data_IF_971525505910
#
_entry.id   IF_971525505910
#
_cell.length_a   1.000
_cell.length_b   1.000
_cell.length_c   1.000
_cell.angle_alpha   90.00
_cell.angle_beta   90.00
_cell.angle_gamma   90.00
#
_symmetry.space_group_name_H-M   'P 1'
#
loop_
_entity.id
_entity.type
_entity.pdbx_description
1 polymer ?
#
# COMPACT_ATOMS: atom_id res chain seq x y z
N UNK A 1 -2.31 12.73 -21.47
CA UNK A 1 -3.73 12.60 -21.71
C UNK A 1 -4.13 10.60 -22.07
N UNK A 2 -4.46 10.35 -20.62
CA UNK A 2 -5.38 9.30 -20.95
C UNK A 2 -6.86 8.92 -20.75
N UNK A 3 -7.29 9.67 -22.01
CA UNK A 3 -8.81 9.32 -22.44
C UNK A 3 -8.68 7.15 -22.47
N UNK A 4 -9.02 6.48 -21.63
CA UNK A 4 -9.54 5.55 -22.35
C UNK A 4 -11.46 5.16 -21.52
N UNK A 5 -11.54 5.81 -23.19
CA UNK A 5 -13.75 5.66 -23.35
C UNK A 5 -13.75 4.08 -22.93
N UNK A 6 -14.32 4.62 -21.16
CA UNK A 6 -15.47 3.25 -20.90
C UNK A 6 -16.81 3.15 -21.26
N UNK A 7 -16.96 3.12 -22.65
CA UNK A 7 -18.11 2.44 -23.14
C UNK A 7 -18.10 1.29 -24.28
N UNK A 8 -18.37 -0.27 -24.01
CA UNK A 8 -19.58 -1.02 -24.20
C UNK A 8 -19.32 -2.09 -23.87
N UNK A 9 -19.88 -2.09 -22.67
CA UNK A 9 -20.33 -3.83 -22.46
C UNK A 9 -21.16 -3.83 -21.21
N UNK A 10 -22.68 -2.81 -20.85
CA UNK A 10 -23.54 -2.75 -20.38
C UNK A 10 -24.27 -4.39 -20.14
N UNK A 11 -23.67 -5.20 -19.33
CA UNK A 11 -24.22 -6.72 -19.27
C UNK A 11 -24.03 -7.80 -17.85
N UNK A 12 -23.96 -6.88 -16.77
CA UNK A 12 -24.03 -7.71 -15.62
C UNK A 12 -23.50 -6.89 -14.61
N UNK A 13 -24.41 -6.22 -13.35
CA UNK A 13 -23.61 -5.42 -12.29
C UNK A 13 -23.03 -6.31 -11.50
N UNK A 14 -21.45 -5.94 -11.53
CA UNK A 14 -20.49 -6.39 -10.41
C UNK A 14 -20.66 -4.93 -9.32
N UNK A 15 -21.74 -4.50 -8.59
CA UNK A 15 -21.38 -3.64 -7.55
C UNK A 15 -20.63 -3.36 -7.16
N UNK A 16 -19.52 -2.94 -6.78
CA UNK A 16 -18.90 -2.39 -5.87
C UNK A 16 -18.43 -3.20 -4.36
N UNK A 17 -18.40 -4.63 -4.39
CA UNK A 17 -18.06 -5.18 -3.52
C UNK A 17 -16.28 -5.46 -3.87
N UNK A 18 -15.56 -4.77 -2.94
CA UNK A 18 -13.86 -5.25 -3.00
C UNK A 18 -13.84 -6.80 -2.69
N UNK A 19 -13.09 -7.58 -3.99
CA UNK A 19 -13.21 -8.98 -3.96
C UNK A 19 -11.98 -8.86 -2.84
N UNK A 20 -11.85 -10.00 -1.93
CA UNK A 20 -11.43 -9.94 -0.95
C UNK A 20 -9.65 -10.80 -1.29
N UNK A 21 -9.84 -11.13 -2.37
CA UNK A 21 -8.01 -10.84 -3.24
C UNK A 21 -7.72 -10.05 -3.55
N UNK A 22 -8.33 -8.43 -3.52
CA UNK A 22 -7.80 -7.27 -3.82
C UNK A 22 -6.42 -6.91 -3.10
N UNK A 23 -5.35 -7.26 -3.51
CA UNK A 23 -4.42 -6.32 -2.82
C UNK A 23 -3.19 -6.44 -3.46
N UNK A 24 -2.34 -6.42 -2.68
CA UNK A 24 -0.31 -6.71 -2.48
C UNK A 24 0.11 -8.02 -2.25
N UNK A 25 0.02 -8.89 -3.37
CA UNK A 25 0.72 -10.15 -2.84
C UNK A 25 1.85 -10.62 -3.23
N UNK A 26 2.84 -11.07 -2.00
CA UNK A 26 4.17 -11.94 -2.22
C UNK A 26 4.09 -13.33 -2.57
N UNK A 27 4.85 -13.73 -3.89
CA UNK A 27 5.34 -15.04 -3.75
C UNK A 27 6.97 -15.18 -3.95
N UNK A 28 7.87 -15.70 -2.67
CA UNK A 28 9.32 -15.69 -3.08
C UNK A 28 9.68 -14.26 -2.81
N UNK A 29 10.41 -13.81 -3.83
CA UNK A 29 10.95 -12.44 -4.04
C UNK A 29 10.36 -11.93 -4.57
N UNK A 30 9.49 -11.98 -5.14
CA UNK A 30 8.56 -11.47 -6.16
C UNK A 30 7.23 -10.53 -5.79
N UNK A 31 6.74 -9.40 -6.23
CA UNK A 31 5.43 -8.57 -5.47
C UNK A 31 4.34 -8.59 -6.82
N UNK A 32 3.01 -8.99 -7.08
CA UNK A 32 2.23 -8.64 -7.49
C UNK A 32 1.08 -8.01 -6.91
N UNK A 33 0.40 -7.12 -7.55
CA UNK A 33 -0.71 -6.46 -7.17
C UNK A 33 -2.16 -7.02 -8.33
N UNK A 34 -2.88 -7.10 -7.16
CA UNK A 34 -4.29 -7.62 -7.92
C UNK A 34 -5.14 -6.21 -7.50
N UNK A 35 -6.16 -6.02 -8.60
CA UNK A 35 -7.24 -4.85 -8.38
C UNK A 35 -8.06 -5.25 -9.33
N UNK A 36 -9.40 -5.07 -9.11
CA UNK A 36 -10.22 -5.04 -9.68
C UNK A 36 -10.61 -6.75 -10.46
N UNK A 37 -10.20 -6.66 -12.00
CA UNK A 37 -10.57 -7.80 -12.75
C UNK A 37 -9.06 -8.01 -13.11
N UNK A 38 -8.26 -7.74 -12.63
CA UNK A 38 -6.64 -7.40 -13.26
C UNK A 38 -5.21 -7.75 -12.38
N UNK A 39 -4.14 -8.72 -12.69
CA UNK A 39 -2.99 -9.07 -11.59
C UNK A 39 -1.85 -8.16 -12.58
N UNK A 40 -0.99 -7.00 -11.59
CA UNK A 40 -0.60 -6.61 -12.41
C UNK A 40 0.87 -7.24 -11.54
N UNK A 41 1.77 -7.50 -12.58
CA UNK A 41 2.80 -8.86 -12.84
C UNK A 41 4.50 -7.96 -12.30
N UNK A 42 5.25 -8.09 -11.36
CA UNK A 42 6.32 -7.31 -10.91
C UNK A 42 7.22 -6.96 -12.45
N UNK A 43 6.95 -8.02 -13.46
CA UNK A 43 7.86 -7.42 -14.64
C UNK A 43 7.31 -6.48 -15.41
N UNK A 44 5.99 -6.09 -15.04
CA UNK A 44 4.83 -4.81 -15.90
C UNK A 44 4.26 -5.45 -16.96
N UNK A 45 4.10 -7.47 -16.77
CA UNK A 45 2.74 -7.70 -17.37
C UNK A 45 1.38 -7.35 -16.52
N UNK A 46 0.46 -6.93 -17.19
CA UNK A 46 -1.00 -7.46 -17.26
C UNK A 46 -1.84 -8.65 -17.30
N UNK A 47 -2.24 -9.24 -16.32
CA UNK A 47 -3.26 -10.30 -16.86
C UNK A 47 -4.35 -10.41 -16.67
N UNK A 48 -5.54 -10.52 -17.02
CA UNK A 48 -7.38 -10.82 -16.68
C UNK A 48 -7.23 -11.48 -15.68
N UNK A 49 -8.52 -11.77 -14.91
CA UNK A 49 -8.84 -12.36 -13.87
C UNK A 49 -10.33 -12.24 -14.47
N UNK A 50 -10.56 -13.93 -14.01
CA UNK A 50 -12.38 -14.21 -14.11
C UNK A 50 -12.58 -14.41 -12.40
N UNK A 51 -13.62 -13.17 -11.82
CA UNK A 51 -13.28 -13.52 -10.61
C UNK A 51 -15.16 -14.26 -10.64
N UNK A 52 -14.36 -15.72 -9.58
CA UNK A 52 -15.94 -16.47 -9.92
C UNK A 52 -16.08 -16.58 -8.06
N UNK A 53 -16.72 -15.15 -7.73
CA UNK A 53 -17.27 -14.70 -6.33
C UNK A 53 -15.95 -13.96 -5.70
N UNK A 54 -16.26 -13.74 -3.97
CA UNK A 54 -15.80 -12.94 -3.39
C UNK A 54 -14.00 -13.76 -2.91
N UNK A 55 -13.76 -14.72 -2.82
CA UNK A 55 -13.11 -15.45 -2.60
C UNK A 55 -12.03 -16.60 -3.49
N UNK A 56 -12.46 -16.44 -4.84
CA UNK A 56 -12.09 -16.91 -5.91
C UNK A 56 -11.74 -16.56 -7.02
N UNK A 57 -11.19 -16.72 -8.08
CA UNK A 57 -10.94 -15.78 -9.75
C UNK A 57 -10.13 -16.84 -9.82
N UNK A 58 -10.37 -16.63 -11.38
CA UNK A 58 -9.21 -18.10 -12.42
C UNK A 58 -8.49 -16.73 -13.69
N UNK A 59 -7.50 -17.40 -14.25
CA UNK A 59 -6.73 -16.11 -14.82
C UNK A 59 -6.49 -17.39 -15.78
N UNK A 60 -5.86 -17.13 -17.30
CA UNK A 60 -5.53 -17.63 -18.70
C UNK A 60 -3.92 -17.22 -18.73
N UNK A 61 -3.14 -17.70 -18.29
CA UNK A 61 -1.49 -17.58 -18.66
C UNK A 61 -1.04 -18.75 -19.44
N UNK A 62 -0.09 -18.09 -20.52
CA UNK A 62 0.15 -18.95 -21.75
C UNK A 62 -0.47 -20.13 -22.67
N UNK A 63 -1.91 -19.82 -22.19
CA UNK A 63 -2.74 -21.13 -22.70
C UNK A 63 -3.28 -21.81 -21.51
N UNK A 64 -2.83 -22.00 -20.39
CA UNK A 64 -3.37 -22.92 -19.13
C UNK A 64 -4.78 -21.49 -18.20
N UNK A 65 -5.19 -22.40 -17.80
CA UNK A 65 -6.31 -22.09 -16.95
C UNK A 65 -5.76 -22.22 -15.68
N UNK A 66 -5.35 -20.74 -14.61
CA UNK A 66 -4.92 -21.02 -13.36
C UNK A 66 -6.25 -20.56 -12.41
N UNK A 67 -6.40 -21.44 -11.43
CA UNK A 67 -7.18 -20.95 -10.41
C UNK A 67 -6.54 -20.71 -8.80
N UNK A 68 -6.65 -19.89 -8.56
CA UNK A 68 -7.01 -19.21 -6.97
C UNK A 68 -8.22 -18.89 -6.42
N UNK A 69 -7.45 -19.59 -5.09
CA UNK A 69 -8.58 -19.08 -3.82
C UNK A 69 -7.65 -18.40 -2.73
N UNK A 70 -8.70 -17.77 -1.94
CA UNK A 70 -7.94 -17.06 -0.97
C UNK A 70 -9.01 -17.92 0.36
N UNK A 71 -7.55 -18.22 1.59
CA UNK A 71 -8.14 -18.73 2.66
C UNK A 71 -9.04 -17.72 3.44
N UNK A 72 -10.14 -18.11 4.06
CA UNK A 72 -10.52 -17.63 5.26
C UNK A 72 -10.39 -16.28 5.86
N UNK A 73 -9.06 -16.15 6.37
CA UNK A 73 -8.47 -15.28 6.76
C UNK A 73 -8.15 -13.97 6.42
N UNK A 74 -7.91 -14.35 4.77
CA UNK A 74 -7.43 -13.50 3.85
C UNK A 74 -6.05 -13.10 3.90
N UNK A 75 -5.16 -13.88 4.11
CA UNK A 75 -3.39 -13.70 4.63
C UNK A 75 -3.26 -14.30 3.37
N UNK A 76 -3.56 -16.04 2.76
CA UNK A 76 -3.07 -16.13 1.90
C UNK A 76 -3.68 -16.18 0.58
N UNK A 77 -3.45 -16.59 -0.60
CA UNK A 77 -3.57 -17.10 -1.77
C UNK A 77 -3.44 -18.24 -2.32
N UNK A 78 -4.06 -19.29 -2.59
CA UNK A 78 -3.47 -20.36 -2.85
C UNK A 78 -3.72 -20.72 -4.57
N UNK A 79 -3.06 -21.04 -5.46
CA UNK A 79 -3.23 -21.22 -7.33
C UNK A 79 -3.38 -23.24 -6.78
N UNK A 80 -3.70 -22.77 -8.15
CA UNK A 80 -4.01 -24.30 -8.50
C UNK A 80 -2.34 -25.17 -9.38
N UNK A 81 -1.80 -24.58 -9.31
CA UNK A 81 -0.30 -24.92 -9.41
C UNK A 81 0.53 -25.71 -8.03
N UNK A 82 0.01 -25.10 -7.05
CA UNK A 82 0.49 -25.75 -6.09
C UNK A 82 1.54 -24.13 -5.22
N UNK A 83 1.44 -23.43 -6.35
CA UNK A 83 1.76 -21.75 -5.08
C UNK A 83 1.27 -21.47 -4.51
N UNK A 84 1.64 -20.50 -3.57
CA UNK A 84 0.99 -19.95 -2.31
C UNK A 84 1.65 -18.34 -2.55
N UNK A 85 0.50 -17.49 -2.12
CA UNK A 85 0.85 -16.14 -2.46
C UNK A 85 0.97 -15.58 -0.90
N UNK A 86 1.20 -15.03 -0.45
CA UNK A 86 0.92 -14.25 0.95
C UNK A 86 0.58 -12.71 0.55
N UNK A 87 -0.68 -12.33 1.68
CA UNK A 87 -0.56 -10.64 1.39
C UNK A 87 0.14 -10.09 2.16
N UNK A 88 0.76 -9.07 1.08
CA UNK A 88 1.69 -7.63 2.33
C UNK A 88 0.88 -6.98 2.21
N UNK A 89 0.17 -7.07 4.21
CA UNK A 89 0.09 -6.37 4.47
C UNK A 89 0.95 -4.84 4.95
N UNK A 90 0.82 -4.25 4.10
CA UNK A 90 1.56 -2.66 4.97
C UNK A 90 0.70 -2.46 6.06
N UNK A 91 1.32 -3.06 7.32
CA UNK A 91 0.64 -2.12 8.36
C UNK A 91 0.39 -0.66 8.53
N UNK A 92 -0.28 -0.37 8.84
CA UNK A 92 -0.86 0.99 9.13
C UNK A 92 -0.03 1.28 10.80
N UNK A 93 1.29 1.51 10.28
CA UNK A 93 2.37 1.83 11.57
C UNK A 93 3.45 1.20 11.24
N UNK A 94 4.42 0.82 10.24
CA UNK A 94 5.69 1.17 9.66
C UNK A 94 5.81 2.51 8.48
N UNK A 95 5.18 3.25 8.61
CA UNK A 95 5.37 5.01 8.04
C UNK A 95 6.05 5.88 8.48
N UNK A 96 6.37 5.37 10.15
CA UNK A 96 6.63 6.24 11.09
C UNK A 96 8.17 5.73 11.30
N UNK A 97 8.98 4.84 10.79
CA UNK A 97 10.37 4.77 10.76
C UNK A 97 10.94 5.91 10.15
N UNK A 98 10.89 6.46 9.51
CA UNK A 98 11.85 7.88 8.77
C UNK A 98 11.34 8.91 9.71
N UNK A 99 10.57 9.16 10.65
CA UNK A 99 10.28 10.03 11.49
C UNK A 99 11.05 9.89 13.32
N UNK A 100 11.15 8.53 13.27
CA UNK A 100 11.87 8.29 14.60
C UNK A 100 13.52 8.85 14.88
N UNK A 101 14.39 9.07 13.01
CA UNK A 101 15.81 9.79 13.34
C UNK A 101 15.38 11.03 13.67
N UNK A 102 14.54 11.96 13.40
CA UNK A 102 14.26 13.18 13.59
C UNK A 102 14.12 13.85 15.05
N UNK A 103 13.33 12.84 15.84
CA UNK A 103 13.48 13.25 17.43
C UNK A 103 14.24 13.03 18.31
N UNK A 104 15.25 12.25 18.12
CA UNK A 104 16.78 11.68 18.69
C UNK A 104 17.72 13.51 18.62
N UNK A 105 17.36 14.11 17.95
CA UNK A 105 18.61 15.46 17.68
C UNK A 105 18.29 16.56 18.21
N UNK A 106 16.33 16.75 19.11
CA UNK A 106 16.07 17.50 19.81
C UNK A 106 16.22 18.15 20.65
N UNK A 107 17.01 16.86 21.63
CA UNK A 107 17.54 16.77 23.09
C UNK A 107 19.32 16.35 23.68
N UNK A 108 20.06 17.61 23.41
CA UNK A 108 20.95 17.26 24.54
C UNK A 108 22.28 17.71 24.31
N UNK A 109 22.41 19.33 24.18
CA UNK A 109 23.64 20.27 24.80
C UNK A 109 23.20 20.91 25.42
N UNK A 110 23.83 21.12 26.99
CA UNK A 110 23.60 22.40 27.89
C UNK A 110 25.14 22.48 28.10
N UNK A 111 25.57 23.84 27.83
CA UNK A 111 26.88 24.09 28.07
C UNK A 111 26.94 25.35 27.89
N UNK A 112 27.01 26.61 28.79
CA UNK A 112 28.57 27.33 29.52
C UNK A 112 27.91 28.50 29.60
N UNK A 113 28.38 28.91 30.57
CA UNK A 113 28.91 30.33 31.27
C UNK A 113 28.50 31.42 30.94
N UNK A 114 27.82 32.53 31.75
CA UNK A 114 27.90 33.75 31.95
C UNK A 114 29.50 34.45 31.81
N UNK A 115 29.34 36.00 31.90
CA UNK A 115 28.21 36.93 32.31
C UNK A 115 28.43 38.20 31.60
N UNK A 116 27.38 38.86 31.68
CA UNK A 116 27.40 40.19 30.67
C UNK A 116 26.46 41.31 31.05
N UNK A 117 26.90 41.94 31.69
CA UNK A 117 26.40 43.80 32.19
C UNK A 117 26.48 44.19 31.17
N UNK A 118 25.03 44.85 30.64
CA UNK A 118 24.58 45.94 29.97
C UNK A 118 23.42 46.34 30.36
N UNK A 119 23.55 47.33 31.03
CA UNK A 119 22.70 48.58 31.65
C UNK A 119 22.37 48.83 30.51
N UNK A 120 20.81 49.28 29.63
CA UNK A 120 20.60 50.05 28.86
C UNK A 120 18.78 50.46 29.70
N UNK A 121 18.53 51.84 30.43
CA UNK A 121 18.02 52.66 30.22
C UNK A 121 17.72 53.45 28.78
N UNK A 122 16.78 54.62 28.23
CA UNK A 122 15.63 54.92 29.09
C UNK A 122 14.54 55.07 28.49
N UNK A 123 13.34 55.70 28.67
CA UNK A 123 12.71 56.39 28.19
C UNK A 123 11.26 56.01 28.26
N UNK A 124 10.64 56.86 29.42
CA UNK A 124 9.35 57.88 29.46
C UNK A 124 8.09 57.26 28.89
N UNK A 125 7.05 57.23 29.32
CA UNK A 125 5.85 58.64 29.33
C UNK A 125 4.38 57.79 30.18
N UNK A 126 4.08 58.92 31.20
CA UNK A 126 2.99 58.69 31.80
C UNK A 126 1.68 58.77 30.98
N UNK A 127 0.41 58.70 30.90
CA UNK A 127 -0.39 59.82 32.03
C UNK A 127 -0.81 59.79 33.07
#
# INVERSE_FOLDING_TARGET
YWQVECESLRGRGQEGGQHRFEGVWKHGSKRNVITGSAIFWEDGLVTQVEAAGQHRFSMLLDGDVYRAHIEPEGERLIWSDGDVWTRVVCLPGQEQSLQALEVLKSHGAGGSAGPGLEVCRPGTASP
#
